data_IF_457574315288
#
_entry.id   IF_457574315288
#
_cell.length_a   1.000
_cell.length_b   1.000
_cell.length_c   1.000
_cell.angle_alpha   90.00
_cell.angle_beta   90.00
_cell.angle_gamma   90.00
#
_symmetry.space_group_name_H-M   'P 1'
#
loop_
_entity.id
_entity.type
_entity.pdbx_description
1 polymer ?
#
# COMPACT_ATOMS: atom_id res chain seq x y z
N UNK A 1 -10.21 11.14 9.94
CA UNK A 1 -8.71 10.77 10.32
C UNK A 1 -7.69 9.80 9.65
N UNK A 2 -7.00 9.60 9.37
CA UNK A 2 -6.21 8.68 8.47
C UNK A 2 -5.05 8.41 8.98
N UNK A 3 -4.98 7.12 9.72
CA UNK A 3 -3.95 5.84 10.10
C UNK A 3 -3.29 5.05 9.24
N UNK A 4 -2.04 5.33 9.08
CA UNK A 4 -1.10 4.13 8.43
C UNK A 4 -0.35 3.25 9.57
N UNK A 5 -0.77 1.79 9.69
CA UNK A 5 -0.05 0.94 10.69
C UNK A 5 0.85 -0.09 10.19
N UNK A 6 1.46 -0.10 10.42
CA UNK A 6 2.64 -1.31 10.39
C UNK A 6 2.51 -2.50 11.12
N UNK A 7 3.04 -4.03 10.77
CA UNK A 7 2.71 -4.49 11.61
C UNK A 7 3.22 -4.65 13.06
N UNK A 8 2.73 -5.24 14.10
CA UNK A 8 2.84 -5.05 15.28
C UNK A 8 3.22 -3.16 15.95
N UNK A 9 1.90 -2.95 15.77
CA UNK A 9 1.72 -1.35 16.44
C UNK A 9 1.87 -0.97 17.84
N UNK A 10 2.15 -0.57 18.53
CA UNK A 10 1.98 0.25 19.77
C UNK A 10 0.29 -0.59 20.29
N UNK A 11 0.42 -0.63 21.84
CA UNK A 11 -1.18 -0.82 21.98
C UNK A 11 -1.52 0.17 22.61
N UNK A 12 -1.28 1.43 22.03
CA UNK A 12 -1.82 2.95 22.58
C UNK A 12 -2.59 3.25 20.93
N UNK A 13 -2.23 2.60 19.99
CA UNK A 13 -2.80 2.51 18.63
C UNK A 13 -4.01 1.44 18.33
N UNK A 14 -3.88 0.74 19.39
CA UNK A 14 -5.09 -1.07 19.35
C UNK A 14 -6.32 -0.38 19.90
N UNK A 15 -5.73 -0.37 20.81
CA UNK A 15 -6.33 0.69 21.88
C UNK A 15 -7.55 2.00 21.21
N UNK A 16 -7.02 3.14 20.63
CA UNK A 16 -7.77 3.86 19.82
C UNK A 16 -8.08 3.12 18.39
N UNK A 17 -7.89 2.39 17.54
CA UNK A 17 -8.29 1.86 16.86
C UNK A 17 -9.54 0.82 17.28
N UNK A 18 -9.52 -0.31 18.69
CA UNK A 18 -10.67 -0.83 18.91
C UNK A 18 -11.89 0.02 19.45
N UNK A 19 -11.59 1.28 19.43
CA UNK A 19 -12.99 2.26 19.29
C UNK A 19 -14.19 2.18 18.63
N UNK A 20 -13.07 1.86 17.51
CA UNK A 20 -13.72 1.91 16.03
C UNK A 20 -14.46 0.71 15.49
N UNK A 21 -13.85 -0.30 16.44
CA UNK A 21 -14.30 -1.48 16.25
C UNK A 21 -13.23 -2.37 15.19
N UNK A 22 -12.25 -1.58 15.16
CA UNK A 22 -11.03 -1.99 14.62
C UNK A 22 -9.85 -3.06 14.99
N UNK A 23 -9.63 -3.99 14.78
CA UNK A 23 -8.84 -4.92 15.21
C UNK A 23 -7.81 -5.35 14.90
N UNK A 24 -6.20 -4.94 15.23
CA UNK A 24 -5.08 -4.95 14.64
C UNK A 24 -4.40 -5.95 15.38
N UNK A 25 -3.79 -7.17 14.84
CA UNK A 25 -3.33 -8.48 15.69
C UNK A 25 -1.56 -8.28 15.35
N UNK A 26 -0.64 -8.78 16.14
CA UNK A 26 0.73 -8.98 15.36
C UNK A 26 0.41 -9.89 14.44
N UNK A 27 1.59 -9.73 13.47
CA UNK A 27 2.07 -10.19 12.08
C UNK A 27 2.05 -9.51 10.51
N UNK A 28 2.42 -10.28 9.55
CA UNK A 28 2.79 -9.81 8.25
C UNK A 28 1.87 -10.58 7.90
N UNK A 29 0.55 -9.83 6.80
CA UNK A 29 -0.21 -10.45 5.64
C UNK A 29 0.89 -11.52 4.66
N UNK A 30 0.73 -12.55 4.20
CA UNK A 30 1.26 -13.49 3.26
C UNK A 30 0.11 -13.70 2.39
N UNK A 31 0.82 -13.31 0.69
CA UNK A 31 -0.81 -13.92 -0.22
C UNK A 31 0.63 -14.50 -1.42
N UNK A 32 -0.46 -15.85 -1.52
CA UNK A 32 0.45 -16.85 -2.49
C UNK A 32 -0.15 -16.48 -3.52
N UNK A 33 -1.27 -15.97 -3.66
CA UNK A 33 -1.89 -15.96 -4.96
C UNK A 33 -2.05 -15.02 -5.63
N UNK A 34 -2.05 -13.56 -5.25
CA UNK A 34 -1.78 -12.54 -5.86
C UNK A 34 -0.95 -11.22 -4.42
N UNK A 35 0.56 -11.56 -5.17
CA UNK A 35 1.86 -10.65 -5.13
C UNK A 35 2.15 -10.24 -6.02
N UNK A 36 3.27 -9.15 -4.86
CA UNK A 36 4.69 -8.73 -6.17
C UNK A 36 5.60 -9.52 -6.08
N UNK A 37 6.21 -10.05 -7.38
CA UNK A 37 7.28 -11.23 -7.23
C UNK A 37 8.48 -10.08 -6.64
N UNK A 38 9.14 -10.61 -6.40
CA UNK A 38 9.56 -11.75 -5.75
C UNK A 38 8.84 -12.26 -4.15
N UNK A 39 8.44 -11.45 -3.65
CA UNK A 39 8.14 -10.96 -2.49
C UNK A 39 6.43 -11.36 -2.02
N UNK A 40 6.37 -12.48 -1.35
CA UNK A 40 4.56 -12.97 -1.16
C UNK A 40 4.23 -11.72 -0.19
N UNK A 41 5.44 -11.15 0.53
CA UNK A 41 4.67 -10.24 2.16
C UNK A 41 4.17 -9.19 0.84
N UNK A 42 4.88 -8.86 -0.24
CA UNK A 42 3.74 -7.38 -0.96
C UNK A 42 2.38 -7.76 -1.57
N UNK A 43 1.50 -8.38 -0.90
CA UNK A 43 0.10 -8.63 -1.55
C UNK A 43 -0.09 -7.18 -2.62
N UNK A 44 -0.80 -7.84 -3.78
CA UNK A 44 -1.34 -7.20 -4.81
C UNK A 44 -2.79 -7.36 -5.02
N UNK A 45 -3.26 -5.83 -4.29
CA UNK A 45 -5.05 -6.23 -4.62
C UNK A 45 -5.15 -5.48 -6.55
N UNK A 46 -5.81 -6.38 -7.12
CA UNK A 46 -6.12 -5.98 -8.29
C UNK A 46 -7.56 -5.01 -8.06
N UNK A 47 -7.70 -4.43 -9.26
CA UNK A 47 -8.81 -3.67 -9.59
C UNK A 47 -10.50 -4.46 -9.15
N UNK A 48 -10.56 -5.82 -8.86
CA UNK A 48 -11.55 -6.30 -8.39
C UNK A 48 -11.85 -6.11 -6.79
N UNK A 49 -10.70 -6.20 -6.31
CA UNK A 49 -10.73 -6.03 -4.66
C UNK A 49 -10.32 -4.56 -4.31
N UNK A 50 -9.90 -3.64 -5.22
CA UNK A 50 -9.89 -2.53 -4.80
C UNK A 50 -11.41 -1.64 -4.98
N UNK A 51 -11.97 -0.83 -3.41
CA UNK A 51 -12.93 -0.73 -3.82
C UNK A 51 -13.44 0.88 -4.69
N UNK A 52 -12.17 1.43 -5.43
CA UNK A 52 -11.79 2.99 -5.89
C UNK A 52 -11.67 2.18 -7.24
N UNK A 53 -11.86 1.12 -7.36
CA UNK A 53 -11.83 0.41 -9.07
C UNK A 53 -10.63 0.97 -9.83
N UNK A 54 -9.58 0.96 -9.34
CA UNK A 54 -8.58 1.40 -10.40
C UNK A 54 -8.53 0.77 -11.61
N UNK A 55 -8.09 1.33 -12.49
CA UNK A 55 -7.63 0.29 -13.42
C UNK A 55 -6.08 -0.24 -13.38
N UNK A 56 -4.99 0.13 -12.55
CA UNK A 56 -3.64 -0.51 -12.06
C UNK A 56 -4.01 -0.87 -10.95
N UNK A 57 -3.44 -2.30 -10.70
CA UNK A 57 -3.11 -2.64 -9.33
C UNK A 57 -2.37 -2.05 -8.34
N UNK A 58 -2.90 -2.14 -7.06
CA UNK A 58 -2.17 -1.62 -5.82
C UNK A 58 -1.37 -2.92 -5.37
N UNK A 59 -0.20 -2.40 -4.20
CA UNK A 59 0.44 -3.27 -3.41
C UNK A 59 0.75 -2.67 -2.38
N UNK A 60 0.75 -3.51 -1.37
CA UNK A 60 1.21 -3.50 0.09
C UNK A 60 2.58 -4.00 1.12
N UNK A 61 3.68 -3.21 0.68
CA UNK A 61 4.69 -3.77 1.51
C UNK A 61 5.03 -4.22 2.35
N UNK A 62 5.07 -5.51 3.00
CA UNK A 62 4.68 -5.62 4.63
C UNK A 62 4.10 -5.69 5.69
N UNK A 63 2.84 -5.38 4.71
CA UNK A 63 1.25 -5.04 5.32
C UNK A 63 0.54 -6.03 6.71
N UNK A 64 0.29 -5.14 7.62
CA UNK A 64 -0.51 -6.34 8.41
C UNK A 64 -2.06 -6.31 8.44
N UNK A 65 -3.14 -7.39 8.68
CA UNK A 65 -4.31 -7.07 8.41
C UNK A 65 -5.46 -6.80 9.52
N UNK A 66 -6.22 -5.67 8.35
CA UNK A 66 -7.38 -4.83 9.71
C UNK A 66 -8.07 -6.06 9.35
N UNK A 67 -8.83 -6.21 10.83
CA UNK A 67 -9.62 -7.15 11.52
C UNK A 67 -10.89 -6.60 11.99
N UNK A 68 -12.11 -7.26 11.77
CA UNK A 68 -13.41 -6.58 11.96
C UNK A 68 -13.05 -6.83 14.12
N UNK A 69 -13.18 -5.77 14.92
CA UNK A 69 -13.66 -6.86 16.38
C UNK A 69 -14.75 -6.91 16.76
N UNK A 70 -15.56 -6.87 17.80
CA UNK A 70 -17.22 -7.49 17.94
C UNK A 70 -17.59 -6.31 18.11
N UNK A 71 -18.75 -5.68 16.93
CA UNK A 71 -19.20 -5.28 17.48
C UNK A 71 -20.41 -4.86 18.33
N UNK A 72 -20.52 -3.81 19.54
CA UNK A 72 -21.78 -3.97 20.08
C UNK A 72 -23.11 -3.75 19.59
N UNK A 73 -24.28 -4.07 20.57
CA UNK A 73 -25.23 -4.19 19.58
C UNK A 73 -25.68 -2.64 19.62
N UNK A 74 -25.36 -2.01 19.99
CA UNK A 74 -25.87 -0.16 20.09
C UNK A 74 -25.07 0.75 18.73
N UNK A 75 -24.00 -0.12 18.11
CA UNK A 75 -23.28 0.21 17.14
C UNK A 75 -23.79 0.96 16.47
N UNK A 76 -22.87 2.00 16.20
CA UNK A 76 -23.06 2.81 14.80
C UNK A 76 -22.49 3.03 13.91
N UNK A 77 -21.06 2.31 14.32
CA UNK A 77 -19.99 2.30 13.20
C UNK A 77 -20.26 1.32 12.23
N UNK A 78 -20.04 1.92 11.17
CA UNK A 78 -19.80 1.30 9.90
C UNK A 78 -18.32 0.69 9.25
N UNK A 79 -18.17 0.02 8.98
CA UNK A 79 -17.01 -0.18 7.98
C UNK A 79 -16.75 -0.85 6.52
N UNK A 80 -15.96 -0.04 5.71
CA UNK A 80 -16.26 0.03 4.35
C UNK A 80 -14.56 -0.58 4.25
N UNK A 81 -14.33 -1.85 3.56
CA UNK A 81 -12.85 -2.09 3.52
C UNK A 81 -12.88 -1.66 1.73
N UNK A 82 -11.63 -1.06 1.82
CA UNK A 82 -10.79 -0.62 0.47
C UNK A 82 -10.12 -1.35 -0.13
N UNK A 83 -9.26 -2.44 0.52
CA UNK A 83 -8.49 -2.97 -0.61
C UNK A 83 -8.57 -4.36 0.14
N UNK A 84 -8.52 -5.72 -0.30
CA UNK A 84 -8.12 -6.93 0.34
C UNK A 84 -7.58 -7.83 -0.72
N UNK A 85 -6.82 -8.56 0.05
CA UNK A 85 -6.20 -9.69 -0.14
C UNK A 85 -6.91 -10.78 -1.00
N UNK A 86 -6.30 -11.88 -1.58
CA UNK A 86 -7.10 -13.33 -1.36
C UNK A 86 -7.15 -13.83 -0.76
N UNK A 87 -7.90 -15.30 -1.21
CA UNK A 87 -8.78 -16.07 -0.05
C UNK A 87 -7.33 -17.51 0.12
N UNK A 88 -6.48 -16.92 -0.55
CA UNK A 88 -5.05 -17.99 -0.23
C UNK A 88 -4.01 -17.57 0.41
N UNK A 89 -4.41 -15.62 1.16
CA UNK A 89 -3.78 -15.22 1.70
C UNK A 89 -3.85 -15.57 3.74
N UNK A 90 -2.70 -15.07 4.24
CA UNK A 90 -3.45 -15.03 5.79
C UNK A 90 -2.38 -14.33 6.31
N UNK A 91 -2.74 -14.42 7.68
CA UNK A 91 -1.52 -13.22 8.82
C UNK A 91 -0.67 -14.18 8.87
N UNK A 92 0.27 -14.15 9.06
CA UNK A 92 1.15 -14.89 9.70
C UNK A 92 1.81 -14.10 11.25
N UNK A 93 1.43 -14.56 12.03
CA UNK A 93 1.60 -14.16 13.15
C UNK A 93 2.94 -14.29 13.92
N UNK A 94 3.37 -15.76 14.05
CA UNK A 94 5.03 -15.84 13.76
C UNK A 94 5.96 -15.63 13.04
N UNK A 95 5.68 -14.73 12.27
CA UNK A 95 6.86 -14.02 11.00
C UNK A 95 8.02 -14.15 11.91
N UNK A 96 9.53 -15.06 11.16
CA UNK A 96 10.69 -15.43 11.54
C UNK A 96 10.99 -14.78 10.06
N UNK A 97 12.11 -13.65 9.68
CA UNK A 97 12.43 -13.18 8.79
C UNK A 97 13.84 -14.96 8.04
N UNK A 98 13.69 -14.90 6.51
CA UNK A 98 14.53 -16.07 5.79
C UNK A 98 13.98 -17.15 6.46
N UNK A 99 12.71 -17.06 7.06
CA UNK A 99 12.48 -19.03 6.76
C UNK A 99 10.62 -19.08 6.14
N UNK A 100 10.59 -20.15 5.23
CA UNK A 100 9.77 -20.15 4.40
C UNK A 100 8.22 -20.60 5.44
N UNK A 101 7.83 -19.06 5.29
CA UNK A 101 6.42 -19.28 6.20
C UNK A 101 5.20 -20.45 5.38
N UNK A 102 4.67 -21.38 6.41
CA UNK A 102 3.24 -22.17 6.00
C UNK A 102 1.90 -21.55 6.94
N UNK A 103 1.44 -21.65 6.65
CA UNK A 103 0.18 -21.62 7.09
C UNK A 103 0.25 -22.29 8.40
N UNK A 104 -0.23 -21.96 9.37
CA UNK A 104 -1.09 -22.32 10.50
C UNK A 104 -2.13 -22.49 11.50
N UNK A 105 -2.95 -23.65 11.11
CA UNK A 105 -4.90 -24.14 11.62
C UNK A 105 -4.32 -23.31 12.92
N UNK A 106 -5.16 -22.65 13.68
CA UNK A 106 -5.49 -22.12 15.04
C UNK A 106 -4.27 -21.25 15.89
N UNK A 107 -3.22 -20.48 14.61
CA UNK A 107 -2.47 -19.67 15.36
C UNK A 107 -2.58 -18.60 14.30
N UNK A 108 -2.36 -18.73 12.74
CA UNK A 108 -2.37 -17.62 11.91
C UNK A 108 -4.19 -17.61 11.43
N UNK A 109 -4.53 -16.09 10.75
CA UNK A 109 -5.52 -15.74 10.63
C UNK A 109 -6.13 -16.17 8.99
N UNK A 110 -6.74 -17.15 8.81
CA UNK A 110 -6.79 -16.99 6.95
C UNK A 110 -7.64 -15.99 6.59
N UNK A 111 -7.10 -15.60 5.11
CA UNK A 111 -7.71 -14.51 4.29
C UNK A 111 -8.82 -14.87 3.64
N UNK A 112 -9.60 -14.05 3.17
CA UNK A 112 -9.31 -12.65 2.38
C UNK A 112 -9.38 -11.80 3.79
N UNK A 113 -8.28 -10.88 3.72
CA UNK A 113 -8.09 -10.05 4.74
C UNK A 113 -8.05 -8.32 4.32
N UNK A 114 -8.35 -7.41 5.09
CA UNK A 114 -8.59 -6.19 4.62
C UNK A 114 -7.27 -5.61 4.74
N UNK A 115 -7.24 -4.67 3.95
CA UNK A 115 -5.44 -4.30 4.13
C UNK A 115 -5.49 -2.55 4.35
N UNK A 116 -7.04 -2.62 4.13
CA UNK A 116 -7.08 -1.12 4.21
C UNK A 116 -9.31 -0.62 4.54
N UNK A 117 -9.68 -0.15 5.24
CA UNK A 117 -11.16 0.00 6.05
C UNK A 117 -10.98 1.10 6.17
N UNK A 118 -12.31 1.96 5.79
CA UNK A 118 -13.00 3.44 5.95
C UNK A 118 -14.17 2.99 7.18
N UNK A 119 -13.54 3.56 8.03
CA UNK A 119 -14.48 3.24 9.32
C UNK A 119 -15.41 4.95 9.64
N UNK A 120 -16.99 4.71 9.64
CA UNK A 120 -17.70 5.81 9.37
C UNK A 120 -18.32 5.35 10.52
N UNK A 121 -18.98 7.02 11.58
CA UNK A 121 -19.65 7.05 12.39
C UNK A 121 -20.56 8.23 12.56
N UNK A 122 -22.15 8.68 12.11
CA UNK A 122 -22.75 9.92 11.83
C UNK A 122 -22.92 10.52 13.40
N UNK A 123 -22.71 11.90 13.43
CA UNK A 123 -22.80 12.35 14.99
C UNK A 123 -24.47 12.76 15.08
N UNK A 124 -24.50 12.25 16.12
CA UNK A 124 -25.95 11.99 16.45
C UNK A 124 -26.16 13.30 17.78
N UNK A 125 -27.44 13.08 17.80
CA UNK A 125 -28.07 14.35 19.06
C UNK A 125 -28.71 13.01 20.30
N UNK A 126 -28.72 14.39 21.57
CA UNK A 126 -29.03 13.63 22.90
C UNK A 126 -30.40 13.03 22.41
N UNK A 127 -31.20 13.36 21.34
CA UNK A 127 -32.69 13.09 20.66
C UNK A 127 -32.87 12.02 19.97
N UNK A 128 -31.49 11.14 19.35
CA UNK A 128 -31.04 10.13 18.00
C UNK A 128 -31.30 10.90 16.83
N UNK A 129 -31.29 12.37 16.60
CA UNK A 129 -30.96 12.83 15.60
C UNK A 129 -29.60 13.09 15.08
N UNK A 130 -29.10 13.04 13.58
CA UNK A 130 -28.16 13.49 13.00
C UNK A 130 -27.97 14.83 12.76
N UNK A 131 -27.38 15.55 13.91
CA UNK A 131 -26.88 16.76 13.71
C UNK A 131 -25.74 17.24 12.57
N UNK A 132 -24.66 16.24 12.31
CA UNK A 132 -23.55 16.71 11.12
C UNK A 132 -22.87 15.61 10.42
N UNK A 133 -22.02 16.19 9.50
CA UNK A 133 -21.61 15.20 8.68
C UNK A 133 -21.14 13.96 9.73
N UNK A 134 -20.66 12.89 8.72
CA UNK A 134 -20.30 11.93 9.58
C UNK A 134 -18.50 11.68 9.98
N UNK A 135 -18.07 10.93 11.48
CA UNK A 135 -16.94 11.42 11.27
C UNK A 135 -16.37 10.01 10.51
N UNK A 136 -15.26 10.16 9.49
CA UNK A 136 -14.81 9.39 9.04
C UNK A 136 -13.29 8.62 9.55
N UNK A 137 -12.94 7.54 9.96
CA UNK A 137 -11.58 7.03 10.29
C UNK A 137 -11.06 6.16 8.85
N UNK A 138 -10.04 6.62 8.49
CA UNK A 138 -9.21 5.72 7.57
C UNK A 138 -7.95 4.79 8.05
N UNK A 139 -7.79 3.63 7.97
CA UNK A 139 -6.99 2.48 8.49
C UNK A 139 -6.33 1.80 7.34
N UNK A 140 -5.03 1.91 6.81
CA UNK A 140 -3.94 1.53 5.60
C UNK A 140 -3.47 0.63 7.19
N UNK A 141 -3.47 -1.01 6.58
CA UNK A 141 -2.18 -1.68 7.25
C UNK A 141 -1.11 -1.63 6.92
N UNK A 142 -0.28 -0.51 5.98
CA UNK A 142 1.14 -0.31 5.64
C UNK A 142 1.24 1.12 5.64
N UNK A 143 2.52 1.58 5.94
CA UNK A 143 2.82 2.97 5.81
C UNK A 143 3.75 3.33 4.50
N UNK A 144 4.20 2.05 4.10
CA UNK A 144 5.01 2.08 2.90
C UNK A 144 4.56 2.48 1.74
N UNK A 145 4.06 0.98 1.51
CA UNK A 145 3.02 1.47 0.09
C UNK A 145 2.71 3.28 -0.14
N UNK A 146 3.25 4.54 0.73
CA UNK A 146 2.12 5.56 0.79
C UNK A 146 3.93 6.32 -0.01
N UNK A 147 4.85 5.52 0.43
CA UNK A 147 6.59 6.31 0.96
C UNK A 147 6.87 7.00 -1.06
N UNK A 148 8.14 7.42 -0.97
CA UNK A 148 8.58 8.19 -2.36
C UNK A 148 9.10 6.59 -2.89
N UNK A 149 9.59 5.39 -2.00
CA UNK A 149 9.45 4.43 -3.01
C UNK A 149 9.01 3.90 -4.01
N UNK A 150 7.15 3.50 -3.29
CA UNK A 150 6.44 2.92 -3.62
C UNK A 150 5.13 3.46 -4.66
N UNK A 151 4.85 4.87 -4.03
CA UNK A 151 4.06 5.52 -4.10
C UNK A 151 3.62 6.08 -5.62
N UNK A 152 4.89 6.12 -6.37
CA UNK A 152 4.80 6.09 -8.22
C UNK A 152 4.64 5.01 -8.62
N UNK A 153 4.45 3.59 -8.19
CA UNK A 153 4.66 2.57 -9.07
C UNK A 153 2.83 1.94 -9.05
N UNK A 154 2.75 1.72 -10.17
CA UNK A 154 1.54 1.21 -10.72
C UNK A 154 0.51 1.56 -10.19
N UNK A 155 -0.69 1.81 -8.99
CA UNK A 155 -1.71 2.65 -8.80
C UNK A 155 -1.72 3.25 -6.91
N UNK A 156 -0.36 3.04 -6.54
CA UNK A 156 -0.38 3.08 -5.28
C UNK A 156 -0.38 4.40 -5.09
N UNK A 157 -0.02 5.40 -5.40
CA UNK A 157 -0.27 7.29 -5.47
C UNK A 157 -1.55 7.23 -5.43
N UNK A 158 -2.30 6.84 -6.72
CA UNK A 158 -3.79 6.58 -7.08
C UNK A 158 -4.77 6.31 -5.98
N UNK A 159 -4.27 5.05 -5.57
CA UNK A 159 -5.25 4.47 -3.45
C UNK A 159 -5.04 5.67 -3.11
N UNK A 160 -3.68 6.13 -2.40
CA UNK A 160 -3.86 6.79 -1.28
C UNK A 160 -4.67 8.32 -1.59
N UNK A 161 -4.35 8.96 -2.44
CA UNK A 161 -5.20 9.73 -3.02
C UNK A 161 -6.17 10.06 -2.88
N UNK A 162 -6.91 8.67 -3.64
CA UNK A 162 -8.39 8.46 -3.55
C UNK A 162 -9.10 8.01 -2.34
N UNK A 163 -7.81 7.86 -1.30
CA UNK A 163 -8.35 7.39 0.06
C UNK A 163 -8.25 8.34 0.75
N UNK A 164 -7.66 9.44 1.06
CA UNK A 164 -7.92 10.69 1.54
C UNK A 164 -8.91 11.46 0.66
N UNK A 165 -9.56 10.89 -0.49
CA UNK A 165 -10.35 12.33 -0.58
C UNK A 165 -11.53 11.40 -0.22
N UNK A 166 -12.04 10.23 0.00
CA UNK A 166 -12.99 9.84 1.01
C UNK A 166 -12.96 10.33 2.36
N UNK A 167 -11.88 10.45 3.13
CA UNK A 167 -11.85 11.30 4.55
C UNK A 167 -12.90 12.70 3.80
N UNK A 168 -12.39 13.31 2.75
CA UNK A 168 -12.89 14.45 2.76
C UNK A 168 -14.53 15.10 2.21
N UNK A 169 -15.22 13.46 2.23
CA UNK A 169 -16.18 13.63 1.85
C UNK A 169 -17.71 14.64 2.57
N UNK A 170 -17.33 15.87 2.55
CA UNK A 170 -18.15 16.67 2.92
C UNK A 170 -18.67 17.89 1.96
N UNK A 171 -17.56 17.75 0.45
CA UNK A 171 -17.72 18.56 -0.27
C UNK A 171 -17.61 17.83 -1.84
N UNK A 172 -18.84 18.14 -2.92
CA UNK A 172 -19.13 17.53 -3.98
C UNK A 172 -18.26 17.17 -4.88
N UNK A 173 -18.14 16.01 -5.05
CA UNK A 173 -17.54 15.33 -5.65
C UNK A 173 -16.92 16.12 -7.18
N UNK A 174 -15.58 16.58 -7.14
CA UNK A 174 -14.91 16.93 -8.40
C UNK A 174 -14.74 15.39 -8.81
N UNK A 175 -15.28 15.03 -9.53
CA UNK A 175 -14.54 13.92 -10.20
C UNK A 175 -13.25 15.18 -11.00
N UNK A 176 -11.97 14.89 -10.60
CA UNK A 176 -10.65 15.57 -11.26
C UNK A 176 -10.23 13.98 -12.11
N UNK A 177 -10.83 13.79 -13.14
CA UNK A 177 -9.72 13.21 -14.06
C UNK A 177 -8.51 13.92 -14.39
N UNK A 178 -7.84 13.17 -13.63
CA UNK A 178 -6.27 13.51 -13.90
C UNK A 178 -5.99 13.09 -15.35
N UNK A 179 -5.34 14.20 -16.07
CA UNK A 179 -4.33 14.19 -17.04
C UNK A 179 -3.33 13.82 -16.51
N UNK A 180 -2.54 13.11 -16.66
CA UNK A 180 -1.57 11.56 -16.56
C UNK A 180 -0.91 12.55 -17.48
N UNK A 181 0.29 13.08 -17.17
CA UNK A 181 1.63 13.47 -17.92
C UNK A 181 2.19 12.09 -17.99
N UNK A 182 1.79 11.45 -19.56
CA UNK A 182 2.77 10.42 -19.44
C UNK A 182 3.65 10.00 -19.32
N UNK A 183 4.18 9.21 -17.54
CA UNK A 183 4.87 8.87 -16.76
C UNK A 183 6.16 7.81 -18.09
N UNK A 184 6.10 8.35 -19.16
CA UNK A 184 6.96 7.15 -19.90
C UNK A 184 8.61 6.64 -19.67
N UNK A 185 8.33 5.99 -18.70
CA UNK A 185 9.75 4.78 -18.18
C UNK A 185 10.00 4.25 -19.04
N UNK A 186 11.17 4.19 -19.26
CA UNK A 186 12.18 3.61 -20.79
C UNK A 186 11.83 2.44 -20.12
N UNK A 187 11.09 1.31 -20.29
CA UNK A 187 11.11 -0.29 -19.97
C UNK A 187 12.62 -0.63 -21.01
N UNK A 188 13.46 -0.76 -20.67
CA UNK A 188 14.82 -1.23 -21.57
C UNK A 188 14.52 -2.58 -21.37
N UNK A 189 15.14 -3.28 -22.28
CA UNK A 189 15.38 -4.87 -22.23
C UNK A 189 16.65 -5.08 -21.41
N UNK A 190 17.36 -6.26 -21.13
CA UNK A 190 18.29 -6.66 -20.32
C UNK A 190 19.38 -6.08 -21.33
N UNK A 191 19.38 -6.25 -22.40
CA UNK A 191 20.48 -5.70 -23.21
C UNK A 191 20.60 -4.24 -23.27
N UNK A 192 19.13 -3.15 -23.15
CA UNK A 192 19.29 -2.03 -23.41
C UNK A 192 20.16 -1.41 -22.15
N UNK A 193 19.34 -2.22 -21.20
CA UNK A 193 20.02 -1.73 -19.12
C UNK A 193 21.45 -2.09 -19.55
N UNK A 194 22.04 -3.09 -19.49
CA UNK A 194 23.71 -3.21 -19.88
C UNK A 194 24.60 -2.17 -20.69
N UNK A 195 23.96 -2.18 -21.85
CA UNK A 195 24.49 -0.98 -22.76
C UNK A 195 24.38 0.23 -21.97
N UNK A 196 23.69 0.56 -21.24
CA UNK A 196 23.17 2.13 -20.42
C UNK A 196 24.43 2.23 -19.42
N UNK A 197 24.37 0.95 -18.41
CA UNK A 197 25.66 0.46 -17.28
C UNK A 197 26.83 0.86 -18.18
N UNK A 198 26.92 0.24 -18.80
CA UNK A 198 28.24 -0.28 -19.46
C UNK A 198 28.86 1.54 -20.09
N UNK A 199 27.99 2.39 -20.80
CA UNK A 199 28.61 3.07 -21.36
C UNK A 199 28.66 4.45 -20.25
N UNK A 200 27.74 4.52 -19.55
CA UNK A 200 27.42 5.56 -18.43
C UNK A 200 28.75 5.29 -17.49
N UNK A 201 29.09 4.04 -17.00
CA UNK A 201 30.55 4.23 -16.51
C UNK A 201 32.01 4.07 -17.32
N UNK A 202 31.97 3.43 -18.25
CA UNK A 202 33.40 3.40 -19.44
C UNK A 202 33.60 4.29 -20.56
N UNK A 203 32.03 4.82 -20.99
CA UNK A 203 32.43 6.21 -22.12
C UNK A 203 33.19 7.37 -21.53
N UNK A 204 32.92 8.00 -20.35
CA UNK A 204 33.79 9.05 -20.13
C UNK A 204 34.95 8.81 -20.01
N UNK A 205 35.85 7.90 -19.28
CA UNK A 205 36.71 7.42 -18.74
C UNK A 205 37.54 6.97 -20.12
N UNK A 206 36.82 6.73 -21.15
CA UNK A 206 37.55 6.09 -22.87
C UNK A 206 37.77 7.56 -23.59
N UNK A 207 36.96 8.23 -23.08
CA UNK A 207 37.07 9.68 -24.08
C UNK A 207 38.44 10.36 -23.80
N UNK A 208 38.53 10.42 -22.37
CA UNK A 208 39.54 10.94 -21.33
C UNK A 208 40.71 10.62 -21.76
N UNK A 209 40.96 9.23 -21.91
CA UNK A 209 42.13 8.20 -22.45
C UNK A 209 42.59 8.60 -23.93
N UNK A 210 41.51 8.75 -24.78
CA UNK A 210 41.55 9.16 -26.21
C UNK A 210 42.20 10.39 -26.66
N UNK A 211 41.59 11.59 -25.74
CA UNK A 211 42.21 12.83 -25.70
C UNK A 211 43.30 13.06 -25.20
N UNK A 212 43.63 12.26 -24.37
CA UNK A 212 45.01 12.38 -23.37
C UNK A 212 46.00 11.87 -24.93
N UNK A 213 45.61 10.58 -25.11
CA UNK A 213 46.78 10.25 -26.13
C UNK A 213 47.06 10.80 -27.41
N UNK A 214 45.79 11.50 -27.86
CA UNK A 214 45.82 12.38 -29.67
C UNK A 214 46.88 13.43 -28.64
N UNK A 215 46.48 13.92 -27.35
CA UNK A 215 47.34 15.10 -27.44
C UNK A 215 48.98 14.34 -27.26
N UNK A 216 49.64 13.41 -26.49
CA UNK A 216 50.82 13.34 -26.42
C UNK A 216 51.02 12.90 -27.47
N UNK A 217 50.35 11.93 -29.05
CA UNK A 217 50.41 12.03 -30.07
C UNK A 217 51.08 13.08 -31.03
N UNK A 218 50.36 14.45 -30.72
CA UNK A 218 51.17 15.70 -31.65
C UNK A 218 51.60 16.54 -31.07
N UNK A 219 52.04 16.28 -29.79
CA UNK A 219 53.18 17.08 -29.26
C UNK A 219 54.67 16.02 -29.12
N UNK A 220 54.12 14.72 -29.76
CA UNK A 220 55.93 14.09 -30.15
C UNK A 220 56.09 13.98 -31.55
#
# INVERSE_FOLDING_TARGET
LLILVNPNPPQEIRQLLSSWEIKIEDGVVIDESSYVAPNKLSPRVPRTKNAFGLSGDVYFPEATAILPEESTEDSTIILMPLAYTSKDSWLEKNYVPDTESVFDEGTDVKGPLALAVLASTPIIDESGEQTGEDIHLLVIGDSDFASNQHFNNVSNGDFFISAINSLTMGKELVSIERKVLPFRRLVAGPEATNFINYSSIGLLPLLVLIVGGVIWWRRR
#
